data_IF_157756647520
#
_entry.id   IF_157756647520
#
_cell.length_a   1.000
_cell.length_b   1.000
_cell.length_c   1.000
_cell.angle_alpha   90.00
_cell.angle_beta   90.00
_cell.angle_gamma   90.00
#
_symmetry.space_group_name_H-M   'P 1'
#
loop_
_entity.id
_entity.type
_entity.pdbx_description
1 polymer ?
#
# COMPACT_ATOMS: atom_id res chain seq x y z
N UNK A 1 -14.94 10.37 -2.94
CA UNK A 1 -14.52 9.00 -3.08
C UNK A 1 -13.24 8.61 -1.85
N UNK A 2 -12.93 7.66 -1.41
CA UNK A 2 -11.88 7.08 -0.83
C UNK A 2 -11.29 6.04 -1.98
N UNK A 3 -10.03 5.82 -2.29
CA UNK A 3 -9.31 4.90 -2.78
C UNK A 3 -8.38 4.31 -1.95
N UNK A 4 -8.05 3.09 -1.67
CA UNK A 4 -6.82 2.29 -0.85
C UNK A 4 -6.17 2.09 -1.91
N UNK A 5 -4.91 2.27 -1.41
CA UNK A 5 -3.33 1.29 -2.48
C UNK A 5 -2.39 0.45 -1.12
N UNK A 6 -2.20 -0.53 -1.22
CA UNK A 6 -1.73 -1.28 -0.26
C UNK A 6 -1.08 -2.84 -0.89
N UNK A 7 0.20 -2.85 -0.46
CA UNK A 7 1.06 -3.57 -0.40
C UNK A 7 1.46 -4.47 1.01
N UNK A 8 1.86 -5.51 0.99
CA UNK A 8 1.60 -6.50 2.06
C UNK A 8 3.27 -7.23 1.87
N UNK A 9 3.74 -7.54 2.92
CA UNK A 9 4.49 -9.18 3.17
C UNK A 9 5.17 -9.37 4.48
N UNK A 10 5.52 -10.43 4.59
CA UNK A 10 6.37 -11.54 5.15
C UNK A 10 7.16 -10.60 6.04
N UNK A 11 7.64 -11.24 7.21
CA UNK A 11 8.83 -10.92 7.84
C UNK A 11 10.35 -10.29 7.05
N UNK A 12 10.81 -9.36 7.10
CA UNK A 12 11.75 -8.87 6.44
C UNK A 12 12.30 -7.96 7.17
N UNK A 13 13.73 -8.23 7.56
CA UNK A 13 14.80 -7.19 8.23
C UNK A 13 14.93 -6.39 7.57
N UNK A 14 14.90 -5.13 7.80
CA UNK A 14 15.48 -3.80 7.30
C UNK A 14 15.99 -2.85 8.08
N UNK A 15 16.51 -1.91 7.90
CA UNK A 15 17.52 -1.14 8.64
C UNK A 15 16.90 0.04 8.85
N UNK A 16 16.03 0.95 9.49
CA UNK A 16 15.59 2.51 9.88
C UNK A 16 16.14 3.21 8.74
N UNK A 17 16.99 3.29 7.93
CA UNK A 17 17.76 3.89 7.29
C UNK A 17 17.31 3.34 5.77
N UNK A 18 17.09 1.99 5.65
CA UNK A 18 16.68 1.62 4.45
C UNK A 18 14.89 2.11 4.22
N UNK A 19 14.17 1.95 4.94
CA UNK A 19 12.97 2.22 5.23
C UNK A 19 13.06 3.70 5.53
N UNK A 20 13.96 4.48 5.82
CA UNK A 20 13.50 6.04 5.83
C UNK A 20 13.67 6.29 4.29
N UNK A 21 14.52 5.80 3.54
CA UNK A 21 14.70 5.85 2.13
C UNK A 21 13.11 5.50 1.04
N UNK A 22 12.88 4.26 1.40
CA UNK A 22 11.53 3.66 0.84
C UNK A 22 10.53 4.54 1.37
N UNK A 23 10.31 5.27 2.67
CA UNK A 23 9.19 6.14 2.93
C UNK A 23 9.51 7.43 1.87
N UNK A 24 10.96 8.26 2.08
CA UNK A 24 11.38 9.49 0.91
C UNK A 24 10.38 9.01 -0.56
N UNK A 25 10.74 7.88 -0.96
CA UNK A 25 10.96 7.64 -2.24
C UNK A 25 9.20 7.24 -2.80
N UNK A 26 8.76 6.96 -1.54
CA UNK A 26 6.72 6.86 -1.65
C UNK A 26 6.15 8.22 -2.00
N UNK A 27 6.84 9.47 -0.67
CA UNK A 27 6.47 10.32 -0.70
C UNK A 27 6.72 11.49 -1.42
N UNK A 28 7.68 11.32 -2.46
CA UNK A 28 8.17 11.77 -3.47
C UNK A 28 7.57 11.32 -5.30
N UNK A 29 7.26 9.78 -5.13
CA UNK A 29 6.30 9.75 -6.07
C UNK A 29 4.78 10.28 -6.06
N UNK A 30 4.14 9.67 -4.79
CA UNK A 30 3.05 10.29 -4.63
C UNK A 30 2.82 11.70 -4.68
N UNK A 31 3.99 12.83 -4.23
CA UNK A 31 3.86 14.12 -4.93
C UNK A 31 3.84 14.12 -6.35
N UNK A 32 4.40 13.60 -7.35
CA UNK A 32 4.81 13.51 -8.68
C UNK A 32 3.24 12.76 -9.17
N UNK A 33 2.62 11.66 -8.99
CA UNK A 33 1.39 10.89 -9.01
C UNK A 33 0.01 11.60 -9.04
N UNK A 34 -0.22 12.37 -7.75
CA UNK A 34 -1.11 13.03 -7.32
C UNK A 34 -0.66 15.30 -7.24
N UNK A 35 -2.18 15.13 -7.75
CA UNK A 35 -2.58 16.70 -7.94
C UNK A 35 -1.57 17.38 -6.84
N UNK A 36 -0.62 18.11 -7.05
CA UNK A 36 -0.39 19.85 -6.16
C UNK A 36 -1.92 20.38 -6.16
N UNK A 37 -2.20 20.74 -5.03
CA UNK A 37 -3.51 21.51 -5.02
C UNK A 37 -3.82 22.84 -6.24
N UNK A 38 -4.50 22.53 -7.07
CA UNK A 38 -4.90 23.64 -8.07
C UNK A 38 -4.10 24.14 -9.37
N UNK A 39 -4.69 24.77 -10.35
CA UNK A 39 -4.31 25.52 -11.40
C UNK A 39 -4.26 26.65 -11.06
N UNK A 40 -4.14 26.52 -9.32
CA UNK A 40 -3.68 28.48 -9.10
C UNK A 40 -2.83 28.23 -7.75
N UNK A 41 -2.04 27.31 -7.17
CA UNK A 41 -1.16 27.23 -6.65
C UNK A 41 0.28 28.07 -7.50
N UNK A 42 1.19 29.02 -6.80
CA UNK A 42 1.93 29.77 -6.68
C UNK A 42 2.79 28.44 -6.62
N UNK A 43 4.17 28.75 -7.51
CA UNK A 43 5.19 27.72 -7.92
C UNK A 43 5.75 28.39 -6.34
N UNK A 44 5.80 27.33 -5.18
CA UNK A 44 6.25 28.00 -3.27
C UNK A 44 5.53 27.60 -2.44
N UNK A 45 4.74 27.09 -2.73
CA UNK A 45 3.77 26.35 -1.61
C UNK A 45 3.95 24.65 -1.14
N UNK A 46 5.12 24.66 -0.43
CA UNK A 46 5.58 23.55 0.04
C UNK A 46 4.37 22.14 1.08
N UNK A 47 4.46 21.19 0.52
CA UNK A 47 3.47 20.88 0.96
C UNK A 47 4.30 19.70 2.02
N UNK A 48 3.52 20.06 3.28
CA UNK A 48 4.05 19.89 4.81
C UNK A 48 3.34 18.53 4.57
N UNK A 49 4.01 17.49 5.25
CA UNK A 49 3.57 16.22 5.08
C UNK A 49 3.33 15.99 7.04
N UNK A 50 2.48 15.98 7.75
CA UNK A 50 1.92 15.54 9.08
C UNK A 50 2.49 14.15 9.35
N UNK A 51 3.24 14.35 10.58
CA UNK A 51 3.44 12.71 11.18
C UNK A 51 1.90 12.39 12.43
N UNK A 52 1.19 11.69 12.03
CA UNK A 52 0.18 10.93 12.89
C UNK A 52 1.33 10.60 14.33
N UNK A 53 0.86 10.94 15.75
CA UNK A 53 1.51 9.59 16.79
C UNK A 53 0.41 9.08 17.54
N UNK A 54 0.60 8.28 18.23
CA UNK A 54 -0.05 6.63 18.82
C UNK A 54 -0.88 7.63 20.14
N UNK A 55 0.07 8.78 20.61
CA UNK A 55 -0.46 10.12 21.41
C UNK A 55 -0.09 11.39 21.53
N UNK A 56 -1.07 12.46 21.67
CA UNK A 56 -0.73 14.04 21.34
C UNK A 56 -1.19 14.24 19.78
N UNK A 57 -0.82 15.77 19.70
CA UNK A 57 -1.16 16.01 18.36
C UNK A 57 -0.12 15.71 17.15
N UNK A 58 -0.73 16.31 15.99
CA UNK A 58 0.14 15.77 14.64
C UNK A 58 1.14 16.81 14.70
N UNK A 59 2.10 16.51 14.05
CA UNK A 59 3.12 17.33 13.93
C UNK A 59 4.01 17.29 12.15
N UNK A 60 4.33 18.67 11.83
CA UNK A 60 5.19 18.62 10.85
C UNK A 60 6.19 18.16 10.51
N UNK A 61 6.22 17.47 9.29
CA UNK A 61 7.79 16.52 8.76
C UNK A 61 7.88 16.89 7.68
N UNK A 62 9.49 17.38 7.24
CA UNK A 62 9.60 17.24 6.54
C UNK A 62 10.14 15.82 5.51
N UNK A 63 10.17 15.83 4.60
CA UNK A 63 10.46 14.62 3.68
C UNK A 63 11.38 14.30 3.10
N UNK A 64 12.85 14.66 3.95
CA UNK A 64 13.85 14.49 3.58
C UNK A 64 14.06 13.44 4.57
N UNK A 65 15.34 12.69 4.51
CA UNK A 65 15.58 11.36 4.65
C UNK A 65 16.32 11.40 6.33
N UNK A 66 16.59 12.75 6.82
CA UNK A 66 17.35 13.09 8.08
C UNK A 66 15.79 13.11 8.95
N UNK A 67 15.08 13.94 8.51
CA UNK A 67 13.45 14.13 8.93
C UNK A 67 12.88 12.46 9.47
N UNK A 68 12.83 11.64 8.31
CA UNK A 68 11.86 10.27 8.42
C UNK A 68 13.09 9.43 9.30
N UNK A 69 14.15 9.06 9.22
CA UNK A 69 14.86 8.32 9.64
C UNK A 69 14.62 9.05 11.24
N UNK A 70 15.05 10.10 11.82
CA UNK A 70 14.72 10.61 13.27
C UNK A 70 13.07 10.36 13.64
N UNK A 71 11.82 10.35 12.47
CA UNK A 71 10.72 10.10 13.15
C UNK A 71 10.24 8.36 13.18
N UNK A 72 11.00 7.43 12.34
CA UNK A 72 11.01 6.20 12.92
C UNK A 72 11.43 5.81 13.61
N UNK A 73 12.86 6.77 14.38
CA UNK A 73 13.32 6.31 14.99
C UNK A 73 12.25 6.57 17.22
N UNK A 74 12.14 7.65 16.80
CA UNK A 74 11.26 8.41 17.74
C UNK A 74 9.82 7.32 17.49
N UNK A 75 9.57 6.96 16.65
CA UNK A 75 8.36 5.96 16.74
C UNK A 75 8.95 4.50 17.40
N UNK A 76 9.97 3.69 17.33
CA UNK A 76 9.81 3.01 17.59
C UNK A 76 10.43 2.89 19.01
N UNK A 77 10.98 4.12 19.72
CA UNK A 77 11.19 4.44 21.19
C UNK A 77 9.47 4.41 21.98
N UNK A 78 8.59 4.62 21.20
CA UNK A 78 7.35 5.06 22.31
C UNK A 78 6.72 3.79 22.57
N UNK A 79 6.33 4.52 24.37
CA UNK A 79 5.11 2.89 24.68
C UNK A 79 4.52 2.41 23.58
N UNK A 80 4.63 0.76 24.11
CA UNK A 80 4.33 -0.21 23.72
C UNK A 80 4.51 -0.65 21.95
N UNK A 81 5.27 -0.13 21.65
CA UNK A 81 6.34 -0.94 20.00
C UNK A 81 7.07 -1.59 20.65
N UNK A 82 7.47 -2.80 19.32
CA UNK A 82 8.70 -3.34 20.05
C UNK A 82 9.39 -3.58 18.42
N UNK A 83 10.69 -4.14 18.75
CA UNK A 83 11.47 -4.51 17.70
C UNK A 83 10.89 -5.96 17.00
N UNK A 84 10.02 -6.81 16.93
CA UNK A 84 9.01 -7.79 16.54
C UNK A 84 8.49 -6.59 15.13
N UNK A 85 7.82 -5.89 16.15
CA UNK A 85 6.99 -5.40 14.61
C UNK A 85 7.57 -4.38 13.56
N UNK A 86 9.08 -3.78 13.71
CA UNK A 86 9.65 -2.98 13.14
C UNK A 86 9.69 -1.91 13.46
N UNK A 87 9.57 -1.10 12.28
CA UNK A 87 9.32 0.36 12.52
C UNK A 87 8.41 1.32 11.56
N UNK A 88 7.29 1.61 12.22
CA UNK A 88 6.50 2.26 11.58
C UNK A 88 6.27 3.95 11.42
N UNK A 89 5.54 4.51 10.52
CA UNK A 89 4.77 5.62 10.72
C UNK A 89 3.14 5.80 9.97
N UNK A 90 2.99 7.14 10.46
CA UNK A 90 1.30 7.49 10.08
C UNK A 90 1.52 8.65 9.39
N UNK A 91 1.49 9.31 7.87
CA UNK A 91 1.56 10.29 8.00
C UNK A 91 0.29 10.90 6.43
N UNK A 92 -0.18 12.23 7.05
CA UNK A 92 -1.12 12.30 6.74
C UNK A 92 -0.39 14.18 5.68
N UNK A 93 -1.45 13.81 4.92
CA UNK A 93 -1.13 15.47 3.67
C UNK A 93 -2.50 15.99 3.62
N UNK A 94 -2.80 17.09 3.70
CA UNK A 94 -4.39 17.89 3.55
C UNK A 94 -3.66 18.54 2.52
N UNK A 95 -3.84 18.58 1.12
CA UNK A 95 -3.36 19.12 -0.29
C UNK A 95 -4.72 20.22 -0.70
N UNK A 96 -5.86 20.30 -0.56
CA UNK A 96 -6.96 21.26 -1.22
C UNK A 96 -8.37 20.25 0.10
N UNK A 97 -9.26 21.72 0.31
CA UNK A 97 -10.66 21.20 0.91
C UNK A 97 -11.00 19.73 0.87
N UNK A 98 -10.95 19.34 -0.44
CA UNK A 98 -11.50 17.90 -0.81
C UNK A 98 -10.25 16.41 -1.01
N UNK A 99 -9.36 17.18 -1.18
CA UNK A 99 -8.11 16.31 -1.18
C UNK A 99 -7.36 15.64 -0.07
N UNK A 100 -7.36 14.56 0.70
CA UNK A 100 -6.77 13.94 2.10
C UNK A 100 -5.64 12.54 1.29
N UNK A 101 -4.09 12.88 1.77
CA UNK A 101 -3.28 11.52 1.39
C UNK A 101 -2.94 11.51 2.93
N UNK A 102 -3.64 9.92 2.77
CA UNK A 102 -2.69 9.62 4.69
C UNK A 102 -2.03 7.77 4.00
N UNK A 103 -0.61 8.01 4.18
CA UNK A 103 0.23 7.07 4.09
C UNK A 103 0.52 6.51 5.15
N UNK A 104 0.31 4.85 5.58
CA UNK A 104 0.63 4.18 7.06
C UNK A 104 1.61 3.39 6.36
N UNK A 105 2.29 3.01 7.47
CA UNK A 105 2.90 1.49 7.00
C UNK A 105 3.81 0.95 8.24
N UNK A 106 4.14 -0.19 8.17
CA UNK A 106 5.38 -0.87 9.10
C UNK A 106 6.21 -2.04 8.17
N UNK A 107 7.85 -2.16 8.86
CA UNK A 107 8.40 -2.21 7.82
C UNK A 107 9.53 -2.82 8.64
N UNK A 108 10.45 -3.64 8.45
CA UNK A 108 11.70 -3.88 9.41
C UNK A 108 11.71 -5.20 10.02
N UNK A 109 10.35 -5.07 10.61
CA UNK A 109 9.66 -6.61 11.56
C UNK A 109 10.38 -8.00 11.28
N UNK A 110 10.04 -8.67 12.49
CA UNK A 110 10.14 -9.99 12.52
C UNK A 110 9.25 -11.30 12.90
N UNK A 111 8.06 -10.41 12.99
CA UNK A 111 6.73 -10.91 13.52
C UNK A 111 6.20 -12.01 12.63
N UNK A 112 6.68 -13.36 12.77
CA UNK A 112 5.95 -14.56 11.88
C UNK A 112 4.31 -14.60 11.69
N UNK A 113 3.58 -13.73 12.58
CA UNK A 113 2.18 -13.75 12.78
C UNK A 113 1.55 -12.23 12.10
N UNK A 114 2.18 -11.43 12.06
CA UNK A 114 1.91 -9.73 11.50
C UNK A 114 2.12 -9.34 10.09
N UNK A 115 2.02 -9.18 9.28
CA UNK A 115 2.19 -8.52 7.81
C UNK A 115 2.75 -7.21 8.16
N UNK A 116 4.01 -7.01 7.34
CA UNK A 116 4.54 -5.60 7.34
C UNK A 116 3.26 -5.29 6.14
N UNK A 117 3.23 -4.02 6.02
CA UNK A 117 2.60 -3.05 4.86
C UNK A 117 2.55 -1.98 4.52
N UNK A 118 2.22 -1.14 3.76
CA UNK A 118 2.76 0.22 3.36
C UNK A 118 0.79 0.30 3.09
N UNK A 119 0.03 1.47 3.25
CA UNK A 119 -0.96 1.40 2.89
C UNK A 119 -1.38 2.96 2.75
N UNK A 120 -2.07 3.35 1.73
CA UNK A 120 -2.28 4.69 1.00
C UNK A 120 -3.68 5.44 0.96
N UNK A 121 -4.35 5.73 2.04
CA UNK A 121 -5.40 6.09 1.46
C UNK A 121 -5.45 7.43 0.93
N UNK A 122 -6.58 7.45 0.40
CA UNK A 122 -6.47 8.90 -1.02
C UNK A 122 -8.01 8.91 -0.72
N UNK A 123 -8.32 10.17 0.08
CA UNK A 123 -10.02 10.70 -0.01
C UNK A 123 -9.92 12.01 -1.17
N UNK A 124 -10.72 12.17 -2.29
CA UNK A 124 -10.35 12.84 -3.03
C UNK A 124 -12.10 13.30 -3.91
N UNK A 125 -12.44 14.54 -4.48
CA UNK A 125 -13.70 13.97 -5.39
C UNK A 125 -13.87 13.74 -6.13
N UNK A 126 -15.26 12.46 -6.37
CA UNK A 126 -15.77 11.74 -7.01
C UNK A 126 -15.44 12.11 -8.55
N UNK A 127 -15.27 13.01 -9.27
CA UNK A 127 -14.70 13.31 -10.20
C UNK A 127 -13.35 13.07 -10.76
N UNK A 128 -12.55 12.69 -9.58
CA UNK A 128 -11.24 13.02 -9.91
C UNK A 128 -11.08 11.67 -10.70
N UNK A 129 -9.93 12.09 -11.69
CA UNK A 129 -8.81 10.78 -12.01
C UNK A 129 -7.99 10.66 -11.03
N UNK A 130 -7.85 9.30 -10.50
CA UNK A 130 -6.59 9.23 -10.07
C UNK A 130 -5.38 7.63 -10.57
N UNK A 131 -4.79 8.23 -10.93
CA UNK A 131 -4.03 7.22 -11.78
C UNK A 131 -3.69 5.83 -10.66
N UNK A 132 -4.52 4.98 -10.58
CA UNK A 132 -4.52 3.09 -9.71
C UNK A 132 -3.10 3.04 -10.13
N UNK A 133 -3.06 2.42 -11.29
CA UNK A 133 -2.03 1.29 -11.52
C UNK A 133 -0.74 2.37 -11.91
N UNK A 134 -0.15 3.42 -11.70
CA UNK A 134 0.76 3.82 -11.36
C UNK A 134 1.12 4.22 -9.93
N UNK A 135 0.01 4.12 -9.16
CA UNK A 135 0.18 4.52 -7.59
C UNK A 135 0.53 2.42 -7.13
N UNK A 136 -0.14 1.84 -7.48
CA UNK A 136 0.04 0.73 -7.36
C UNK A 136 1.88 0.03 -7.88
N UNK A 137 1.95 0.74 -9.18
CA UNK A 137 3.36 0.45 -9.48
C UNK A 137 4.42 1.02 -8.48
N UNK A 138 3.93 2.31 -8.11
CA UNK A 138 5.33 3.65 -7.15
C UNK A 138 5.14 2.23 -5.43
N UNK A 139 4.27 1.47 -5.39
CA UNK A 139 4.02 0.98 -4.00
C UNK A 139 5.18 -0.58 -4.47
N UNK A 140 4.69 -1.11 -5.46
CA UNK A 140 5.48 -2.10 -6.11
C UNK A 140 7.04 -2.37 -5.97
N UNK A 141 7.15 -1.23 -6.85
CA UNK A 141 8.86 -1.40 -7.09
C UNK A 141 9.47 -0.41 -6.05
N UNK A 142 8.83 0.20 -4.78
CA UNK A 142 9.46 0.83 -4.13
C UNK A 142 10.04 0.12 -2.75
N UNK A 143 8.37 -0.97 -2.02
CA UNK A 143 8.07 -1.66 -1.04
C UNK A 143 8.66 -3.04 -1.49
N UNK A 144 8.52 -3.76 -2.79
CA UNK A 144 8.51 -5.24 -3.22
C UNK A 144 7.68 -6.12 -2.25
N UNK A 145 6.61 -5.72 -2.23
CA UNK A 145 5.39 -6.32 -1.10
C UNK A 145 5.32 -7.47 -2.20
N UNK A 146 4.75 -8.95 -1.32
CA UNK A 146 4.38 -10.13 -2.14
C UNK A 146 2.93 -10.08 -2.04
N UNK A 147 2.26 -9.32 -2.06
CA UNK A 147 0.89 -9.24 -3.01
C UNK A 147 0.68 -7.60 -2.78
N UNK A 148 -0.41 -7.00 -3.58
CA UNK A 148 -0.55 -5.98 -3.14
C UNK A 148 -2.00 -5.36 -4.10
N UNK A 149 -3.11 -4.51 -3.84
CA UNK A 149 -4.14 -4.02 -4.99
C UNK A 149 -4.45 -2.27 -4.51
N UNK A 150 -5.56 -2.33 -5.15
CA UNK A 150 -5.84 -0.73 -5.15
C UNK A 150 -8.00 -0.96 -4.91
N UNK A 151 -8.36 -0.60 -3.82
CA UNK A 151 -9.80 -0.87 -4.03
C UNK A 151 -10.42 0.08 -3.42
N UNK A 152 -11.68 0.20 -3.09
CA UNK A 152 -12.46 1.20 -2.17
C UNK A 152 -13.65 0.32 -1.27
N UNK A 153 -14.21 1.08 -0.75
CA UNK A 153 -15.17 0.51 0.60
C UNK A 153 -16.33 -0.39 -0.03
N UNK A 154 -16.77 -0.19 -1.32
CA UNK A 154 -17.49 -1.09 -2.10
C UNK A 154 -17.14 -2.71 -2.80
N UNK A 155 -15.99 -2.38 -3.20
CA UNK A 155 -15.12 -3.86 -3.36
C UNK A 155 -14.95 -4.49 -2.24
N UNK A 156 -14.37 -3.63 -0.69
CA UNK A 156 -13.67 -4.59 0.41
C UNK A 156 -15.28 -4.96 1.30
N UNK A 157 -16.01 -4.45 1.09
CA UNK A 157 -17.09 -5.41 1.58
C UNK A 157 -17.08 -6.21 0.74
N UNK A 158 -17.64 -6.36 -0.56
CA UNK A 158 -17.99 -7.42 -0.98
C UNK A 158 -17.00 -8.40 -1.18
N UNK A 159 -15.75 -8.10 -0.95
CA UNK A 159 -15.06 -9.13 -0.68
C UNK A 159 -15.14 -9.72 0.55
N UNK A 160 -15.08 -9.13 1.78
CA UNK A 160 -15.46 -9.64 3.28
C UNK A 160 -16.61 -10.49 3.31
N UNK A 161 -18.09 -10.25 2.50
CA UNK A 161 -19.34 -10.40 2.78
C UNK A 161 -19.71 -11.59 1.62
N UNK A 162 -18.73 -11.20 1.20
CA UNK A 162 -19.21 -13.08 -0.30
C UNK A 162 -17.70 -13.05 -0.84
N UNK A 163 -16.75 -12.96 -0.48
CA UNK A 163 -15.55 -13.77 -1.01
C UNK A 163 -15.00 -14.24 0.33
N UNK A 164 -15.62 -14.13 1.67
CA UNK A 164 -15.00 -15.05 2.86
C UNK A 164 -13.79 -14.12 3.30
N UNK A 165 -13.41 -13.06 2.61
CA UNK A 165 -11.54 -12.38 2.79
C UNK A 165 -11.89 -11.82 4.23
N UNK A 166 -10.85 -12.11 5.20
CA UNK A 166 -10.68 -11.65 6.31
C UNK A 166 -9.43 -10.92 6.41
N UNK A 167 -9.52 -9.90 7.47
CA UNK A 167 -8.23 -8.63 7.26
C UNK A 167 -7.04 -9.67 7.67
N UNK A 168 -5.94 -9.14 6.42
CA UNK A 168 -4.50 -9.65 7.04
C UNK A 168 -4.42 -11.12 5.91
N UNK A 169 -5.51 -11.48 4.68
CA UNK A 169 -5.38 -12.33 3.72
C UNK A 169 -5.05 -11.40 2.51
N UNK A 170 -4.28 -12.00 1.75
CA UNK A 170 -4.16 -11.72 -0.05
C UNK A 170 -5.19 -11.21 -0.16
N UNK A 171 -5.72 -10.44 -1.12
CA UNK A 171 -6.61 -9.96 -1.85
C UNK A 171 -5.90 -9.20 -2.89
N UNK A 172 -7.46 -9.34 -4.13
CA UNK A 172 -7.03 -7.92 -5.04
C UNK A 172 -8.15 -7.07 -5.31
N UNK A 173 -7.53 -5.82 -5.99
CA UNK A 173 -9.21 -5.15 -5.93
C UNK A 173 -9.35 -4.82 -7.68
N UNK A 174 -9.76 -3.64 -7.62
CA UNK A 174 -9.63 -3.06 -9.32
C UNK A 174 -8.04 -3.31 -9.85
N UNK A 175 -7.10 -3.24 -9.30
CA UNK A 175 -5.70 -3.12 -9.68
C UNK A 175 -5.24 -4.59 -8.36
N UNK A 176 -4.79 -5.55 -9.27
CA UNK A 176 -4.18 -6.23 -8.01
C UNK A 176 -2.50 -6.17 -8.35
N UNK A 177 -1.52 -6.60 -7.55
CA UNK A 177 0.08 -6.99 -7.69
C UNK A 177 -0.01 -8.11 -7.43
N UNK A 178 1.17 -9.21 -7.72
CA UNK A 178 1.30 -10.28 -7.62
C UNK A 178 2.76 -10.38 -7.51
N UNK A 179 3.59 -10.29 -6.56
CA UNK A 179 5.00 -10.75 -6.21
C UNK A 179 5.75 -12.75 -7.58
N UNK A 180 6.54 -12.47 -7.97
CA UNK A 180 6.97 -13.83 -9.00
C UNK A 180 6.64 -14.48 -8.63
N UNK A 181 6.61 -15.30 -7.25
CA UNK A 181 6.10 -16.23 -6.76
C UNK A 181 4.69 -16.79 -6.96
N UNK A 182 3.80 -15.29 -6.38
CA UNK A 182 2.32 -15.61 -6.56
C UNK A 182 2.07 -15.17 -7.75
N UNK A 183 2.41 -15.02 -9.31
CA UNK A 183 2.28 -14.39 -10.14
C UNK A 183 2.93 -15.81 -11.33
N UNK A 184 3.39 -16.84 -11.20
CA UNK A 184 3.70 -17.99 -11.61
C UNK A 184 2.60 -18.81 -11.15
N UNK A 185 1.68 -18.79 -9.97
CA UNK A 185 0.79 -19.56 -9.95
C UNK A 185 -0.53 -19.13 -11.38
N UNK A 186 -0.44 -17.80 -11.48
CA UNK A 186 -1.38 -17.39 -12.85
C UNK A 186 -2.01 -17.97 -13.31
N UNK A 187 -3.57 -18.69 -13.56
CA UNK A 187 -4.17 -19.57 -14.71
C UNK A 187 -3.36 -19.13 -15.98
N UNK A 188 -3.46 -19.94 -16.48
CA UNK A 188 -3.45 -19.59 -18.82
C UNK A 188 -4.74 -19.18 -18.34
N UNK A 189 -4.79 -17.77 -19.35
CA UNK A 189 -6.16 -17.39 -19.15
C UNK A 189 -7.00 -16.34 -18.35
N UNK A 190 -6.08 -15.64 -17.39
CA UNK A 190 -7.20 -14.70 -16.49
C UNK A 190 -7.44 -13.88 -17.52
N UNK A 191 -8.85 -13.43 -17.33
CA UNK A 191 -9.36 -12.01 -18.22
C UNK A 191 -8.71 -10.89 -17.74
N UNK A 192 -8.01 -10.87 -17.20
CA UNK A 192 -7.28 -9.58 -16.53
C UNK A 192 -5.85 -9.07 -17.15
N UNK A 193 -5.85 -7.92 -17.75
CA UNK A 193 -4.79 -7.47 -18.63
C UNK A 193 -3.51 -7.22 -17.44
N UNK A 194 -2.51 -7.61 -17.97
CA UNK A 194 -1.21 -7.73 -17.50
C UNK A 194 -0.09 -7.22 -17.65
N UNK A 195 0.63 -6.39 -16.52
CA UNK A 195 1.77 -5.75 -17.00
C UNK A 195 2.95 -6.04 -16.26
N UNK A 196 4.03 -6.64 -16.49
CA UNK A 196 5.29 -6.76 -16.11
C UNK A 196 6.23 -5.82 -15.43
N UNK A 197 6.50 -5.62 -14.21
CA UNK A 197 7.04 -4.90 -13.17
C UNK A 197 8.55 -5.02 -13.56
N UNK A 198 9.23 -3.67 -13.66
CA UNK A 198 10.77 -3.79 -13.29
C UNK A 198 10.96 -4.54 -12.21
N UNK A 199 12.01 -5.23 -12.29
CA UNK A 199 12.30 -5.85 -10.44
C UNK A 199 11.10 -6.96 -10.47
N UNK A 200 10.04 -7.57 -11.40
CA UNK A 200 9.52 -8.81 -11.29
C UNK A 200 7.94 -8.59 -10.58
N UNK A 201 7.58 -9.66 -11.01
CA UNK A 201 6.16 -9.80 -10.69
C UNK A 201 4.83 -8.88 -11.69
N UNK A 202 3.81 -8.95 -11.29
CA UNK A 202 2.52 -8.63 -12.52
C UNK A 202 1.87 -7.67 -11.70
N UNK A 203 1.32 -6.71 -12.43
CA UNK A 203 -0.51 -6.19 -12.36
C UNK A 203 -1.15 -6.30 -13.21
N UNK A 204 -2.08 -6.69 -12.35
CA UNK A 204 -3.62 -6.97 -12.86
C UNK A 204 -4.25 -6.27 -13.05
N UNK A 205 -4.88 -5.81 -14.45
CA UNK A 205 -5.86 -4.87 -14.19
C UNK A 205 -7.40 -5.97 -14.64
N UNK A 206 -7.53 -6.09 -13.26
CA UNK A 206 -9.06 -6.73 -13.08
C UNK A 206 -10.20 -6.43 -13.71
N UNK A 207 -10.71 -5.56 -13.32
CA UNK A 207 -11.97 -5.06 -13.75
C UNK A 207 -12.19 -3.32 -13.71
N UNK A 208 -12.67 -2.46 -14.41
CA UNK A 208 -13.37 -1.24 -14.74
C UNK A 208 -13.92 -1.01 -13.55
N UNK A 209 -13.97 0.41 -12.71
CA UNK A 209 -14.04 0.84 -12.11
C UNK A 209 -15.89 0.75 -12.17
N UNK A 210 -16.67 0.11 -10.66
CA UNK A 210 -18.10 0.33 -10.39
C UNK A 210 -18.64 -1.44 -11.02
N UNK A 211 -17.56 -2.31 -11.52
CA UNK A 211 -17.86 -3.67 -11.65
C UNK A 211 -17.63 -4.46 -10.58
N UNK A 212 -17.91 -4.07 -8.99
CA UNK A 212 -17.54 -4.51 -8.19
C UNK A 212 -17.73 -6.39 -8.41
N UNK A 213 -18.59 -7.01 -9.35
CA UNK A 213 -18.95 -8.06 -9.30
C UNK A 213 -18.09 -9.44 -10.12
N UNK A 214 -17.25 -8.42 -11.08
CA UNK A 214 -16.47 -8.98 -11.72
C UNK A 214 -14.95 -8.88 -10.79
N UNK A 215 -14.25 -8.19 -10.04
CA UNK A 215 -14.08 -8.40 -9.25
C UNK A 215 -13.79 -9.54 -8.52
N UNK A 216 -14.84 -9.09 -7.62
CA UNK A 216 -15.31 -10.68 -7.06
C UNK A 216 -15.04 -11.68 -7.53
N UNK A 217 -15.19 -11.95 -8.81
CA UNK A 217 -15.35 -13.13 -9.54
C UNK A 217 -13.86 -13.44 -10.05
N UNK A 218 -12.85 -12.23 -10.25
CA UNK A 218 -11.76 -12.51 -10.83
C UNK A 218 -10.69 -12.62 -8.95
N UNK A 219 -11.21 -12.69 -8.28
CA UNK A 219 -11.01 -12.72 -6.83
C UNK A 219 -10.71 -14.52 -6.31
N UNK A 220 -12.19 -14.70 -6.66
CA UNK A 220 -12.23 -15.89 -5.92
C UNK A 220 -11.40 -16.88 -7.56
N UNK A 221 -11.63 -16.69 -8.26
CA UNK A 221 -10.92 -17.63 -9.42
C UNK A 221 -9.38 -17.80 -8.85
N UNK A 222 -8.79 -16.50 -8.69
CA UNK A 222 -7.50 -16.52 -8.12
C UNK A 222 -7.14 -17.50 -7.04
N UNK A 223 -7.87 -17.49 -5.63
CA UNK A 223 -8.11 -18.04 -4.52
C UNK A 223 -8.13 -19.24 -4.90
N UNK A 224 -9.19 -20.24 -6.08
CA UNK A 224 -9.34 -21.35 -6.13
C UNK A 224 -7.58 -21.95 -6.81
N UNK A 225 -7.23 -20.95 -7.68
CA UNK A 225 -6.08 -21.10 -8.52
C UNK A 225 -4.96 -21.41 -7.36
N UNK A 226 -4.99 -20.84 -6.45
CA UNK A 226 -4.15 -21.43 -5.39
C UNK A 226 -2.80 -19.92 -5.09
N UNK A 227 -3.06 -18.60 -6.14
CA UNK A 227 -2.74 -17.44 -6.54
C UNK A 227 -2.24 -16.33 -5.19
N UNK A 228 -3.74 -16.76 -4.25
CA UNK A 228 -4.00 -15.92 -3.20
C UNK A 228 -4.26 -16.74 -1.98
N UNK A 229 -2.90 -17.94 -1.70
CA UNK A 229 -2.90 -18.44 -0.59
C UNK A 229 -2.84 -17.79 0.43
N UNK A 230 -3.01 -17.53 1.40
CA UNK A 230 -2.35 -16.72 2.57
C UNK A 230 -0.80 -17.05 2.66
N UNK A 231 -0.39 -16.35 2.86
CA UNK A 231 1.00 -16.74 3.64
C UNK A 231 1.33 -17.81 4.80
N UNK A 232 2.11 -18.58 4.85
CA UNK A 232 2.57 -19.81 5.63
C UNK A 232 2.45 -18.59 7.13
N UNK A 233 1.79 -19.67 8.23
CA UNK A 233 1.42 -19.60 9.31
C UNK A 233 2.16 -20.38 10.34
N UNK A 234 2.99 -20.44 11.30
CA UNK A 234 3.91 -19.23 10.84
C UNK A 234 4.73 -18.73 9.66
N UNK A 235 4.94 -17.33 9.34
CA UNK A 235 5.09 -17.09 7.91
C UNK A 235 6.59 -17.50 8.10
N UNK A 236 7.31 -18.11 7.40
CA UNK A 236 8.98 -18.12 6.38
C UNK A 236 9.09 -17.51 5.37
N UNK A 237 9.85 -16.41 5.77
CA UNK A 237 10.29 -16.02 4.43
C UNK A 237 11.26 -16.71 3.23
N UNK A 238 11.88 -17.39 3.68
CA UNK A 238 12.16 -18.25 2.78
C UNK A 238 11.89 -18.90 1.94
N UNK A 239 10.41 -19.42 2.15
CA UNK A 239 9.30 -19.99 1.49
C UNK A 239 8.36 -18.87 0.83
N UNK A 240 8.74 -17.56 0.59
CA UNK A 240 7.96 -16.44 0.10
C UNK A 240 8.73 -15.50 -1.30
#
# INVERSE_FOLDING_TARGET
>A
MRRVVRGFWGPRVESAEALARRWKLTLDQLTGLLPAGGSGSVAGDVRTWRQIHSSGPATDLLQDEESLLNALHAAQEADGWSARIGYGLQLVLAAEPDWKIEVSGSGGGTSEFLLQSVVIGIKSPDSAEIPDAELLTAVAEVWEPDFGDVTDDDVLDALEDDGGFAVGEPSIGWIGYLSPGRAALLPDGTAAARKELRGGGVLLDVAPRGDVKDVLRAYLQLRDAGVLQPLPSPMERAAL
#
